data_IF_603927894221
#
_entry.id   IF_603927894221
#
_cell.length_a   1.000
_cell.length_b   1.000
_cell.length_c   1.000
_cell.angle_alpha   90.00
_cell.angle_beta   90.00
_cell.angle_gamma   90.00
#
_symmetry.space_group_name_H-M   'P 1'
#
loop_
_entity.id
_entity.type
_entity.pdbx_description
1 polymer ?
#
# COMPACT_ATOMS: atom_id res chain seq x y z
N UNK A 1 12.74 -8.63 2.03
CA UNK A 1 12.10 -7.58 0.89
C UNK A 1 11.25 -8.67 0.00
N UNK A 2 10.22 -8.40 0.11
CA UNK A 2 9.15 -9.39 -0.88
C UNK A 2 9.68 -9.39 -2.37
N UNK A 3 9.66 -9.76 -3.33
CA UNK A 3 9.44 -9.73 -4.70
C UNK A 3 8.03 -8.77 -5.19
N UNK A 4 8.26 -7.71 -6.01
CA UNK A 4 6.90 -7.50 -6.84
C UNK A 4 5.79 -8.58 -7.04
N UNK A 5 6.48 -9.38 -7.77
CA UNK A 5 5.43 -10.53 -8.12
C UNK A 5 5.13 -11.11 -7.40
N UNK A 6 5.21 -11.48 -6.13
CA UNK A 6 4.68 -12.13 -5.14
C UNK A 6 3.77 -11.09 -4.34
N UNK A 7 4.00 -9.95 -4.16
CA UNK A 7 2.79 -9.35 -3.81
C UNK A 7 1.54 -8.81 -4.51
N UNK A 8 1.94 -8.88 -6.15
CA UNK A 8 0.77 -9.53 -6.88
C UNK A 8 0.00 -9.88 -6.89
N UNK A 9 0.94 -11.46 -6.40
CA UNK A 9 0.20 -12.11 -6.25
C UNK A 9 -0.84 -12.53 -4.99
N UNK A 10 -0.18 -11.66 -3.93
CA UNK A 10 -0.97 -11.37 -2.21
C UNK A 10 -1.81 -10.79 -2.32
N UNK A 11 -1.87 -9.81 -3.40
CA UNK A 11 -2.91 -8.48 -3.34
C UNK A 11 -3.95 -9.31 -4.31
N UNK A 12 -3.88 -9.84 -5.13
CA UNK A 12 -4.94 -10.71 -5.60
C UNK A 12 -5.74 -11.90 -4.71
N UNK A 13 -4.80 -11.78 -3.76
CA UNK A 13 -5.59 -12.91 -2.80
C UNK A 13 -6.56 -11.91 -1.82
N UNK A 14 -5.91 -10.76 -1.32
CA UNK A 14 -5.92 -10.15 -0.27
C UNK A 14 -7.37 -9.43 -0.97
N UNK A 15 -7.56 -9.10 -2.39
CA UNK A 15 -9.07 -7.81 -2.84
C UNK A 15 -9.51 -9.42 -3.61
N UNK A 16 -9.41 -10.55 -3.73
CA UNK A 16 -10.21 -11.59 -3.86
C UNK A 16 -10.99 -12.47 -3.09
N UNK A 17 -10.47 -13.03 -1.30
CA UNK A 17 -10.47 -13.56 -0.76
C UNK A 17 -10.97 -12.19 0.68
N UNK A 18 -11.45 -11.17 0.83
CA UNK A 18 -11.49 -10.54 2.14
C UNK A 18 -11.65 -10.99 3.22
N UNK A 19 -10.85 -11.26 4.11
CA UNK A 19 -10.80 -11.55 5.37
C UNK A 19 -10.19 -11.74 6.29
N UNK A 20 -10.23 -11.61 7.73
CA UNK A 20 -8.78 -11.26 8.80
C UNK A 20 -8.21 -12.37 8.12
N UNK A 21 -8.55 -13.63 8.39
CA UNK A 21 -6.99 -14.80 8.02
C UNK A 21 -6.27 -14.33 7.00
N UNK A 22 -6.87 -13.61 5.64
CA UNK A 22 -6.05 -13.41 4.05
C UNK A 22 -5.48 -12.07 4.72
N UNK A 23 -5.74 -11.63 5.89
CA UNK A 23 -4.63 -9.80 6.20
C UNK A 23 -3.79 -10.74 6.67
N UNK A 24 -4.20 -11.62 8.52
CA UNK A 24 -2.99 -11.54 8.73
C UNK A 24 -1.79 -12.77 8.61
N UNK A 25 -2.38 -13.67 7.33
CA UNK A 25 -1.35 -14.37 6.23
C UNK A 25 -0.12 -13.88 6.27
N UNK A 26 -0.39 -12.39 5.29
CA UNK A 26 0.36 -12.02 4.99
C UNK A 26 1.23 -10.53 5.60
N UNK A 27 0.47 -10.66 6.87
CA UNK A 27 1.04 -9.14 7.91
C UNK A 27 3.04 -9.57 8.18
N UNK A 28 3.32 -9.91 7.68
CA UNK A 28 4.85 -10.38 8.23
C UNK A 28 5.68 -11.25 6.56
N UNK A 29 4.86 -10.63 5.65
CA UNK A 29 5.35 -11.56 4.51
C UNK A 29 6.33 -10.04 4.11
N UNK A 30 6.81 -8.89 4.25
CA UNK A 30 7.49 -7.91 3.93
C UNK A 30 7.39 -6.64 4.95
N UNK A 31 8.06 -5.49 4.75
CA UNK A 31 8.47 -4.39 5.49
C UNK A 31 7.47 -2.98 4.68
N UNK A 32 8.08 -2.10 5.19
CA UNK A 32 7.26 -0.65 4.77
C UNK A 32 7.93 -0.42 3.56
N UNK A 33 9.21 -0.95 3.26
CA UNK A 33 10.19 -0.92 1.96
C UNK A 33 9.55 -1.08 1.13
N UNK A 34 9.13 -2.66 1.48
CA UNK A 34 8.53 -3.45 0.14
C UNK A 34 7.19 -2.52 0.12
N UNK A 35 6.38 -2.20 1.27
CA UNK A 35 4.87 -2.02 0.77
C UNK A 35 5.74 -0.01 0.08
N UNK A 36 6.64 0.40 0.13
CA UNK A 36 6.80 1.87 -0.67
C UNK A 36 7.21 1.62 -1.99
N UNK A 37 7.76 0.54 -2.37
CA UNK A 37 8.51 0.10 -4.00
C UNK A 37 6.83 -0.33 -4.43
N UNK A 38 5.96 -1.32 -3.71
CA UNK A 38 4.96 -1.79 -4.46
C UNK A 38 3.69 -0.17 -4.54
N UNK A 39 3.83 0.47 -3.70
CA UNK A 39 2.81 1.90 -4.12
C UNK A 39 3.38 3.02 -5.02
N UNK A 40 4.81 2.67 -4.75
CA UNK A 40 5.57 3.88 -5.98
C UNK A 40 5.59 3.25 -7.42
N UNK A 41 5.22 2.18 -8.00
CA UNK A 41 4.53 1.40 -9.19
C UNK A 41 3.17 1.83 -9.43
N UNK A 42 2.81 2.08 -8.40
CA UNK A 42 1.08 2.57 -8.57
C UNK A 42 0.87 4.28 -8.62
N UNK A 43 2.20 4.36 -7.91
CA UNK A 43 2.14 6.24 -8.13
C UNK A 43 2.42 6.43 -9.64
N UNK A 44 3.85 6.00 -10.29
CA UNK A 44 4.05 6.19 -11.08
C UNK A 44 2.81 5.86 -12.16
N UNK A 45 2.11 5.19 -12.46
CA UNK A 45 0.55 4.84 -13.26
C UNK A 45 0.26 6.19 -12.94
N UNK A 46 -0.39 6.80 -12.00
CA UNK A 46 -1.09 7.47 -11.46
C UNK A 46 -0.61 8.41 -11.96
N UNK A 47 0.80 9.04 -11.75
CA UNK A 47 1.24 9.94 -13.14
C UNK A 47 1.41 10.66 -14.04
N UNK A 48 1.19 9.11 -15.10
CA UNK A 48 1.29 8.74 -16.43
C UNK A 48 -0.37 9.08 -16.56
N UNK A 49 -0.88 8.84 -16.24
CA UNK A 49 -2.47 9.17 -16.38
C UNK A 49 -3.17 10.66 -16.29
N UNK A 50 -2.45 11.05 -15.13
CA UNK A 50 -2.37 12.51 -14.83
C UNK A 50 -1.52 13.30 -15.78
N UNK A 51 -0.93 13.08 -16.71
CA UNK A 51 0.18 13.79 -18.08
C UNK A 51 -0.96 14.03 -18.96
N UNK A 52 -2.32 14.37 -18.80
CA UNK A 52 -3.48 14.31 -19.78
C UNK A 52 -3.48 15.89 -19.33
N UNK A 53 -3.17 15.86 -17.70
CA UNK A 53 -3.29 17.77 -17.58
C UNK A 53 -1.99 18.27 -17.67
N UNK A 54 -0.64 17.83 -18.29
CA UNK A 54 0.40 18.49 -18.20
C UNK A 54 1.04 18.05 -17.24
N UNK A 55 2.27 18.64 -17.14
CA UNK A 55 3.20 18.04 -15.87
C UNK A 55 2.64 18.53 -14.47
N UNK A 56 1.62 18.97 -14.40
CA UNK A 56 1.10 19.55 -13.16
C UNK A 56 0.38 18.23 -12.77
N UNK A 57 -0.04 17.49 -13.81
CA UNK A 57 -1.12 16.44 -13.06
C UNK A 57 -0.55 15.14 -13.13
N UNK A 58 0.92 14.89 -13.82
CA UNK A 58 2.13 13.81 -13.39
C UNK A 58 2.45 14.13 -12.19
N UNK A 59 2.98 15.10 -11.57
CA UNK A 59 3.31 15.48 -10.21
C UNK A 59 2.33 15.26 -9.03
N UNK A 60 1.19 16.18 -9.53
CA UNK A 60 0.04 15.60 -8.87
C UNK A 60 -0.37 14.25 -8.36
N UNK A 61 -0.67 13.41 -9.52
CA UNK A 61 -0.46 11.70 -9.49
C UNK A 61 0.20 11.31 -8.41
N UNK A 62 1.72 11.63 -8.50
CA UNK A 62 2.23 10.88 -7.82
C UNK A 62 2.92 10.97 -6.38
N UNK A 63 2.43 12.27 -6.16
CA UNK A 63 2.62 12.80 -4.85
C UNK A 63 0.88 12.86 -4.23
N UNK A 64 -0.15 12.80 -4.64
CA UNK A 64 -1.04 12.40 -4.11
C UNK A 64 -1.67 11.04 -3.51
N UNK A 65 -0.89 10.06 -4.73
CA UNK A 65 -1.11 8.79 -3.97
C UNK A 65 0.03 8.10 -3.07
N UNK A 66 1.15 8.80 -3.07
CA UNK A 66 2.59 8.43 -2.40
C UNK A 66 2.06 9.05 -0.66
N UNK A 67 1.35 9.74 -1.17
CA UNK A 67 1.26 10.96 0.76
C UNK A 67 -0.02 10.19 0.57
N UNK A 68 -1.19 9.75 0.32
CA UNK A 68 -2.24 9.44 0.13
C UNK A 68 -2.48 8.09 0.80
N UNK A 69 -1.58 6.97 0.82
CA UNK A 69 -0.90 6.13 0.80
C UNK A 69 -0.55 6.10 2.49
N UNK A 70 0.57 7.09 2.70
CA UNK A 70 1.67 7.03 3.80
C UNK A 70 0.25 7.93 4.99
N UNK A 71 -0.39 8.58 4.31
CA UNK A 71 -1.18 9.13 5.67
C UNK A 71 -2.42 8.63 6.15
N UNK A 72 -3.21 7.78 4.92
CA UNK A 72 -3.82 6.64 5.47
C UNK A 72 -3.37 5.17 6.70
N UNK A 73 -2.27 4.49 6.12
CA UNK A 73 -1.69 3.91 6.69
C UNK A 73 -1.02 4.41 7.94
N UNK A 74 -0.67 5.58 8.52
CA UNK A 74 0.02 5.77 9.54
C UNK A 74 -1.35 6.34 10.14
N UNK A 75 -2.80 6.92 9.96
CA UNK A 75 -3.63 7.17 10.64
C UNK A 75 -4.33 5.63 10.94
N UNK A 76 -4.37 4.78 10.38
CA UNK A 76 -4.85 3.83 10.76
C UNK A 76 -3.55 2.83 12.48
N UNK A 77 -2.77 3.16 11.81
CA UNK A 77 -1.48 2.57 12.81
C UNK A 77 -1.44 2.99 13.98
N UNK A 78 -2.20 4.22 13.99
CA UNK A 78 -2.08 5.19 15.02
C UNK A 78 -3.49 4.92 16.21
N UNK A 79 -4.76 4.78 14.84
CA UNK A 79 -6.06 5.06 15.18
C UNK A 79 -5.75 3.01 16.36
N UNK A 80 -5.31 2.27 15.77
CA UNK A 80 -4.95 0.66 15.95
C UNK A 80 -4.47 0.60 17.27
N UNK A 81 -3.21 1.33 17.63
CA UNK A 81 -2.32 1.63 18.71
C UNK A 81 -3.31 1.68 19.78
N UNK A 82 -4.15 2.61 19.81
CA UNK A 82 -4.95 3.32 20.73
C UNK A 82 -5.71 2.14 21.16
N UNK A 83 -6.40 1.62 20.36
CA UNK A 83 -7.32 0.75 20.44
C UNK A 83 -6.58 -0.82 20.73
N UNK A 84 -5.39 -1.19 21.40
CA UNK A 84 -4.69 -2.13 21.76
C UNK A 84 -4.17 -2.93 20.87
N UNK A 85 -3.97 -2.33 19.80
CA UNK A 85 -2.99 -3.29 18.66
C UNK A 85 -2.11 -3.56 18.64
N UNK A 86 -1.44 -4.49 18.61
CA UNK A 86 -0.09 -5.24 18.32
C UNK A 86 0.59 -5.07 17.74
N UNK A 87 0.28 -5.08 16.43
CA UNK A 87 1.20 -4.92 14.89
C UNK A 87 2.21 -3.46 14.91
N UNK A 88 3.32 -4.14 14.11
CA UNK A 88 3.99 -3.13 13.76
C UNK A 88 3.69 -1.86 12.71
N UNK A 89 4.67 -0.39 12.37
CA UNK A 89 3.87 -0.13 11.46
C UNK A 89 4.45 -1.01 9.68
N UNK A 90 5.39 -1.74 9.77
CA UNK A 90 6.10 -2.77 8.64
C UNK A 90 4.63 -3.62 8.52
N UNK A 91 4.51 -4.08 8.89
CA UNK A 91 3.17 -5.04 9.16
C UNK A 91 1.91 -4.30 8.27
N UNK A 92 1.85 -3.60 9.25
CA UNK A 92 0.07 -2.38 8.83
C UNK A 92 0.74 -1.97 7.07
N UNK A 93 1.33 -1.54 7.04
CA UNK A 93 2.46 -0.77 5.75
C UNK A 93 2.16 -2.04 4.65
N UNK A 94 3.57 -3.20 4.76
CA UNK A 94 2.80 -3.40 3.85
C UNK A 94 1.34 -4.52 3.69
N UNK A 95 0.58 -4.82 4.60
CA UNK A 95 -0.57 -5.62 4.23
C UNK A 95 -1.27 -4.69 3.56
N UNK A 96 -1.27 -3.40 4.37
CA UNK A 96 -2.37 -1.77 3.35
C UNK A 96 -2.21 -2.21 1.78
N UNK A 97 -0.79 -1.88 1.30
CA UNK A 97 -0.29 -1.90 -0.22
C UNK A 97 -1.18 -2.94 -0.42
N UNK A 98 -1.28 -4.34 -0.52
CA UNK A 98 -1.49 -5.19 -1.12
C UNK A 98 -2.82 -4.76 -1.10
N UNK A 99 -4.18 -4.07 -0.87
CA UNK A 99 -5.30 -3.67 -1.22
C UNK A 99 -5.67 -2.54 -1.41
N UNK A 100 -4.79 -1.47 -1.04
CA UNK A 100 -4.46 0.08 -1.22
C UNK A 100 -4.35 0.48 -2.58
N UNK A 101 -3.47 -0.36 -3.83
CA UNK A 101 -2.78 -0.68 -5.04
C UNK A 101 -3.03 -1.62 -5.36
N UNK A 102 -3.87 -2.72 -5.41
CA UNK A 102 -3.99 -3.54 -6.37
C UNK A 102 -3.32 -3.68 -7.79
N UNK A 103 -2.34 -3.94 -7.92
CA UNK A 103 -1.72 -4.04 -9.49
C UNK A 103 -1.73 -5.19 -10.01
#
# INVERSE_FOLDING_TARGET
>A
MAQVSEMIQQSREVVTKPSVASFERYETSGTMQDALIYVAIAAAISGLLGLGGGIGGLISGIVTTLLGFFIFTYLIFWIGKQQGGTGSLDEVAYTFSLFWVPL
#
